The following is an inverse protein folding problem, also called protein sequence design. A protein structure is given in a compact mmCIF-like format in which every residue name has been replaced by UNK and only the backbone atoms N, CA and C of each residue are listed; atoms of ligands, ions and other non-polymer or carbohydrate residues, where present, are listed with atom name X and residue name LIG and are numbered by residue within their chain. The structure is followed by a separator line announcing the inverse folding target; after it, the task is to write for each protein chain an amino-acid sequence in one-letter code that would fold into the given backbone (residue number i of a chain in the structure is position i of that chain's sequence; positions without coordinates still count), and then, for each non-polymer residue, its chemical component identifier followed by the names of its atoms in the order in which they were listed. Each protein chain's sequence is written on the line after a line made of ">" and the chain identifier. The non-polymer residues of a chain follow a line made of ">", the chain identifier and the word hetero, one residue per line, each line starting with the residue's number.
data_IF_104785983909
#
_entry.id   IF_104785983909
#
_cell.length_a   1.000
_cell.length_b   1.000
_cell.length_c   1.000
_cell.angle_alpha   90.00
_cell.angle_beta   90.00
_cell.angle_gamma   90.00
#
_symmetry.space_group_name_H-M   'P 1'
#
loop_
_entity.id
_entity.type
_entity.pdbx_description
1 polymer ?
#
# COMPACT_ATOMS: atom_id res chain seq x y z
N UNK A 1 13.03 -8.53 -3.23
CA UNK A 1 11.90 -8.90 -4.26
C UNK A 1 12.71 -10.08 -4.95
N UNK A 2 12.03 -10.27 -6.35
CA UNK A 2 12.02 -11.35 -6.94
C UNK A 2 12.64 -10.15 -8.47
N UNK A 3 13.43 -10.55 -9.12
CA UNK A 3 13.43 -9.48 -10.57
C UNK A 3 12.72 -10.66 -11.70
N UNK A 4 11.74 -9.86 -11.93
CA UNK A 4 10.95 -10.54 -12.91
C UNK A 4 11.37 -9.52 -14.59
N UNK A 5 11.66 -10.11 -15.30
CA UNK A 5 11.62 -9.42 -16.84
C UNK A 5 10.31 -9.65 -17.68
N UNK A 6 10.28 -8.78 -17.86
CA UNK A 6 8.95 -8.65 -18.75
C UNK A 6 8.31 -10.03 -20.26
N UNK A 7 10.03 -10.31 -20.41
CA UNK A 7 9.39 -11.93 -21.15
C UNK A 7 9.15 -12.91 -20.41
N UNK A 8 9.67 -13.07 -19.08
CA UNK A 8 8.59 -14.16 -17.73
C UNK A 8 7.25 -13.66 -17.42
N UNK A 9 7.00 -12.60 -17.44
CA UNK A 9 5.73 -12.11 -17.09
C UNK A 9 4.95 -10.93 -17.91
N UNK A 10 4.59 -11.31 -19.02
CA UNK A 10 4.51 -10.44 -20.26
C UNK A 10 2.46 -9.96 -20.34
N UNK A 11 2.26 -10.29 -18.59
CA UNK A 11 0.74 -9.87 -18.45
C UNK A 11 0.59 -8.84 -18.29
N UNK A 12 0.86 -7.68 -18.59
CA UNK A 12 0.39 -6.40 -18.30
C UNK A 12 -0.10 -5.85 -19.03
N UNK A 13 -1.80 -6.02 -19.32
CA UNK A 13 -2.52 -5.47 -20.31
C UNK A 13 -3.82 -5.49 -19.70
N UNK A 14 -4.63 -4.55 -19.75
CA UNK A 14 -6.37 -4.05 -19.64
C UNK A 14 -7.17 -5.30 -20.24
N UNK A 15 -7.38 -6.64 -20.33
CA UNK A 15 -8.39 -7.07 -21.27
C UNK A 15 -9.75 -6.38 -21.23
N UNK A 16 -10.72 -6.73 -22.37
CA UNK A 16 -11.38 -6.35 -23.01
C UNK A 16 -12.65 -6.80 -22.28
N UNK A 17 -12.76 -7.81 -21.47
CA UNK A 17 -13.84 -8.18 -20.61
C UNK A 17 -13.00 -9.31 -19.42
N UNK A 18 -13.26 -8.92 -18.13
CA UNK A 18 -12.84 -9.42 -17.00
C UNK A 18 -14.19 -10.62 -16.60
N UNK A 19 -14.20 -11.30 -16.34
CA UNK A 19 -15.12 -12.31 -16.13
C UNK A 19 -15.23 -12.61 -14.85
N UNK A 20 -15.81 -12.43 -13.93
CA UNK A 20 -15.99 -12.63 -12.01
C UNK A 20 -17.30 -13.47 -11.90
N UNK A 21 -16.74 -13.96 -10.57
CA UNK A 21 -18.12 -14.59 -9.83
C UNK A 21 -18.77 -13.47 -9.21
N UNK A 22 -19.69 -13.90 -8.69
CA UNK A 22 -20.86 -13.01 -8.06
C UNK A 22 -20.60 -13.12 -6.39
N UNK A 23 -19.32 -12.62 -5.86
CA UNK A 23 -18.64 -12.29 -4.83
C UNK A 23 -18.61 -11.31 -5.05
N UNK A 24 -17.11 -10.51 -4.36
CA UNK A 24 -16.57 -9.35 -4.05
C UNK A 24 -17.25 -8.00 -5.31
N UNK A 25 -17.18 -8.54 -6.65
CA UNK A 25 -17.10 -7.89 -7.58
C UNK A 25 -18.42 -7.24 -7.97
N UNK A 26 -19.75 -7.70 -7.64
CA UNK A 26 -20.83 -7.19 -7.74
C UNK A 26 -21.09 -5.97 -7.33
N UNK A 27 -20.34 -5.36 -6.04
CA UNK A 27 -20.77 -3.90 -5.53
C UNK A 27 -20.78 -3.07 -6.37
N UNK A 28 -20.73 -1.84 -6.47
CA UNK A 28 -21.37 -0.47 -7.02
C UNK A 28 -19.64 0.11 -7.42
N UNK A 29 -18.87 0.03 -6.48
CA UNK A 29 -17.49 0.51 -6.45
C UNK A 29 -16.74 -0.19 -7.54
N UNK A 30 -16.56 -1.72 -7.10
CA UNK A 30 -15.65 -2.27 -8.66
C UNK A 30 -16.26 -2.08 -9.78
N UNK A 31 -18.08 -1.82 -9.98
CA UNK A 31 -18.07 -1.72 -11.32
C UNK A 31 -17.67 -0.13 -11.67
N UNK A 32 -17.91 0.98 -10.89
CA UNK A 32 -17.92 2.22 -11.08
C UNK A 32 -16.11 2.37 -11.34
N UNK A 33 -14.96 1.39 -10.51
CA UNK A 33 -13.85 0.94 -11.23
C UNK A 33 -13.22 0.94 -12.16
N UNK A 34 -13.79 -0.07 -12.61
CA UNK A 34 -13.39 -1.13 -13.50
C UNK A 34 -14.38 -0.95 -15.39
N UNK A 35 -15.48 -0.68 -15.01
CA UNK A 35 -16.24 -1.07 -16.09
C UNK A 35 -15.58 0.79 -17.33
N UNK A 36 -15.53 1.67 -16.98
CA UNK A 36 -14.90 2.25 -17.65
C UNK A 36 -13.39 2.14 -18.36
N UNK A 37 -12.75 1.05 -17.86
CA UNK A 37 -11.42 0.18 -18.88
C UNK A 37 -12.08 -1.17 -18.91
N UNK A 38 -12.44 -1.78 -18.49
CA UNK A 38 -13.26 -3.61 -19.00
C UNK A 38 -14.46 -3.70 -18.67
N UNK A 39 -14.33 -4.53 -19.83
CA UNK A 39 -16.53 -4.65 -19.43
C UNK A 39 -15.89 -5.87 -18.39
N UNK A 40 -17.20 -5.49 -17.10
CA UNK A 40 -17.47 -7.02 -16.22
C UNK A 40 -18.33 -7.57 -16.46
N UNK A 41 -17.87 -8.82 -16.78
CA UNK A 41 -19.36 -10.23 -16.53
C UNK A 41 -19.60 -11.06 -15.63
N UNK A 42 -20.31 -11.37 -15.38
CA UNK A 42 -20.35 -12.27 -14.32
C UNK A 42 -20.69 -13.60 -14.54
N UNK A 43 -20.20 -14.98 -13.84
CA UNK A 43 -20.69 -16.10 -14.08
C UNK A 43 -22.35 -16.68 -13.79
N UNK A 44 -22.87 -17.28 -14.28
CA UNK A 44 -23.97 -17.64 -14.06
C UNK A 44 -23.71 -18.10 -12.48
N UNK A 45 -25.43 -18.39 -11.55
CA UNK A 45 -25.31 -18.69 -10.45
C UNK A 45 -24.88 -19.87 -10.76
N UNK A 46 -24.33 -21.08 -9.98
CA UNK A 46 -24.58 -22.34 -9.70
C UNK A 46 -23.48 -23.03 -11.07
N UNK A 47 -22.82 -22.27 -11.64
CA UNK A 47 -22.16 -22.80 -12.69
C UNK A 47 -20.39 -23.12 -12.70
N UNK A 48 -20.08 -24.12 -12.04
CA UNK A 48 -19.11 -23.71 -11.29
C UNK A 48 -17.93 -24.22 -12.63
N UNK A 49 -18.39 -24.91 -13.29
CA UNK A 49 -17.67 -25.12 -15.07
C UNK A 49 -16.97 -23.97 -15.40
N UNK A 50 -17.28 -22.43 -15.36
CA UNK A 50 -17.34 -21.31 -15.72
C UNK A 50 -16.04 -21.34 -15.29
N UNK A 51 -15.62 -21.49 -14.25
CA UNK A 51 -14.24 -21.15 -13.15
C UNK A 51 -12.93 -21.88 -13.33
N UNK A 52 -13.73 -23.10 -14.05
CA UNK A 52 -12.51 -24.48 -13.59
C UNK A 52 -11.09 -23.99 -13.63
N UNK A 53 -10.88 -23.09 -14.30
CA UNK A 53 -9.46 -22.84 -15.43
C UNK A 53 -8.91 -22.67 -13.89
N UNK A 54 -9.72 -21.21 -13.52
CA UNK A 54 -9.15 -20.41 -12.06
C UNK A 54 -8.89 -21.10 -10.72
N UNK A 55 -9.68 -22.12 -10.13
CA UNK A 55 -10.10 -22.68 -9.31
C UNK A 55 -9.06 -23.94 -9.28
N UNK A 56 -8.76 -24.43 -10.37
CA UNK A 56 -7.38 -25.26 -10.74
C UNK A 56 -6.35 -24.66 -10.03
N UNK A 57 -6.13 -23.67 -10.54
CA UNK A 57 -4.96 -23.19 -10.63
C UNK A 57 -4.39 -22.60 -9.27
N UNK A 58 -6.07 -21.80 -8.46
CA UNK A 58 -5.34 -21.82 -7.20
C UNK A 58 -5.30 -22.92 -6.24
N UNK A 59 -5.79 -24.12 -6.96
CA UNK A 59 -5.33 -25.51 -6.26
C UNK A 59 -4.06 -25.92 -6.28
N UNK A 60 -3.89 -25.65 -7.50
CA UNK A 60 -2.34 -26.25 -7.89
C UNK A 60 -1.34 -25.09 -6.29
N UNK A 61 -1.88 -24.00 -6.73
CA UNK A 61 -0.34 -23.12 -5.64
C UNK A 61 -1.04 -23.33 -4.87
N UNK A 62 -2.18 -23.72 -3.96
CA UNK A 62 -2.19 -24.28 -2.86
C UNK A 62 -1.72 -25.51 -2.39
N UNK A 63 -1.72 -26.37 -3.05
CA UNK A 63 -0.59 -27.56 -3.17
C UNK A 63 0.75 -27.95 -2.88
N UNK A 64 0.92 -27.05 -3.99
CA UNK A 64 2.90 -27.08 -4.26
C UNK A 64 3.07 -25.91 -3.92
N UNK A 65 2.77 -24.74 -2.90
CA UNK A 65 3.46 -24.35 -2.37
C UNK A 65 2.93 -23.82 -0.78
N UNK A 66 1.44 -23.16 -1.00
CA UNK A 66 0.89 -22.97 0.21
C UNK A 66 0.62 -24.00 1.54
N UNK A 67 0.67 -25.40 1.42
CA UNK A 67 0.21 -26.14 1.95
C UNK A 67 1.86 -26.75 2.42
N UNK A 68 2.85 -26.14 2.02
CA UNK A 68 4.19 -26.37 2.56
C UNK A 68 4.94 -25.72 3.30
N UNK A 69 4.54 -24.53 3.56
CA UNK A 69 4.43 -23.43 5.07
C UNK A 69 4.20 -24.18 5.62
N UNK A 70 5.04 -23.61 7.22
CA UNK A 70 5.12 -24.30 8.45
C UNK A 70 3.27 -23.58 8.81
N UNK A 71 2.63 -23.12 9.83
CA UNK A 71 1.27 -22.38 9.96
C UNK A 71 0.36 -22.62 8.83
N UNK A 72 0.54 -23.30 7.64
CA UNK A 72 -0.80 -23.52 6.94
C UNK A 72 -1.56 -24.38 7.84
N UNK A 73 -3.38 -23.85 7.49
CA UNK A 73 -4.28 -24.93 7.87
C UNK A 73 -4.69 -26.33 6.99
N UNK A 74 -3.64 -25.90 5.56
CA UNK A 74 -3.95 -27.22 4.58
C UNK A 74 -5.67 -27.24 3.93
N UNK A 75 -6.41 -25.65 4.14
CA UNK A 75 -7.81 -25.68 3.42
C UNK A 75 -9.08 -26.54 4.69
N UNK A 76 -8.37 -25.89 5.92
CA UNK A 76 -9.37 -26.39 6.91
C UNK A 76 -8.66 -28.21 7.35
N UNK A 77 -8.35 -28.72 6.91
CA UNK A 77 -8.48 -30.13 7.31
C UNK A 77 -7.51 -29.95 8.44
N UNK A 78 -8.03 -29.38 9.74
CA UNK A 78 -7.24 -29.19 11.56
C UNK A 78 -7.75 -30.50 11.69
N UNK A 79 -7.22 -31.37 12.94
CA UNK A 79 -8.06 -32.51 13.50
C UNK A 79 -8.78 -32.17 14.82
N UNK A 80 -9.61 -31.80 14.59
CA UNK A 80 -10.15 -31.72 16.07
C UNK A 80 -9.00 -31.89 17.32
N UNK A 81 -9.19 -31.05 18.15
CA UNK A 81 -8.36 -31.56 19.91
C UNK A 81 -6.70 -30.86 19.01
N UNK A 82 -6.40 -30.78 17.89
CA UNK A 82 -4.67 -30.72 17.63
C UNK A 82 -4.39 -29.41 18.01
N UNK A 83 -3.34 -28.89 17.95
CA UNK A 83 -2.59 -26.93 18.25
C UNK A 83 -2.98 -27.00 16.91
N UNK A 84 -3.40 -25.88 17.41
CA UNK A 84 -3.42 -24.97 16.03
C UNK A 84 -2.53 -24.62 15.30
N UNK A 85 -2.37 -24.77 14.14
CA UNK A 85 -1.32 -24.82 12.87
C UNK A 85 -0.70 -22.86 12.81
N UNK A 86 -1.55 -22.46 12.90
CA UNK A 86 -1.48 -21.17 12.46
C UNK A 86 -0.15 -20.31 13.66
N UNK A 87 -0.49 -21.05 15.01
CA UNK A 87 0.82 -20.62 16.30
C UNK A 87 2.25 -20.62 15.29
N UNK A 88 2.42 -21.88 14.76
CA UNK A 88 3.50 -22.26 13.87
C UNK A 88 3.96 -21.46 13.00
N UNK A 89 3.45 -20.14 12.26
CA UNK A 89 3.67 -19.46 11.31
C UNK A 89 4.80 -18.73 11.46
N UNK A 90 5.59 -19.25 10.69
CA UNK A 90 7.37 -18.34 11.03
C UNK A 90 7.39 -17.34 9.60
N UNK A 91 6.73 -17.16 8.68
CA UNK A 91 7.28 -17.06 7.00
C UNK A 91 6.57 -15.51 7.18
N UNK A 92 7.17 -14.43 6.74
CA UNK A 92 6.92 -12.84 6.72
C UNK A 92 6.03 -13.04 5.19
N UNK A 93 5.13 -12.04 4.75
CA UNK A 93 4.52 -11.90 3.73
C UNK A 93 4.92 -11.45 2.27
N UNK A 94 6.16 -11.17 2.60
CA UNK A 94 7.63 -10.99 1.35
C UNK A 94 7.54 -12.07 1.20
N UNK A 95 7.99 -13.10 2.12
CA UNK A 95 8.66 -14.58 2.11
C UNK A 95 7.57 -15.28 1.47
N UNK A 96 6.31 -15.45 1.92
CA UNK A 96 5.58 -16.42 1.09
C UNK A 96 5.31 -15.56 -0.23
N UNK A 97 5.68 -14.21 -0.14
CA UNK A 97 5.03 -13.81 -2.02
C UNK A 97 6.06 -14.31 -2.69
N UNK A 98 7.35 -14.08 -2.43
CA UNK A 98 8.47 -14.54 -3.29
C UNK A 98 8.40 -15.72 -3.37
N UNK A 99 7.81 -16.59 -3.11
CA UNK A 99 8.03 -18.55 -3.15
C UNK A 99 6.31 -18.70 -4.31
N UNK A 100 5.19 -17.44 -4.21
CA UNK A 100 4.47 -17.61 -5.09
C UNK A 100 4.74 -17.39 -6.41
N UNK A 101 5.60 -16.10 -6.31
CA UNK A 101 6.04 -15.75 -7.51
C UNK A 101 6.98 -16.99 -8.20
N UNK A 102 7.86 -17.28 -7.11
CA UNK A 102 8.67 -18.21 -8.10
C UNK A 102 7.74 -19.30 -8.88
N UNK A 103 6.89 -19.95 -8.16
CA UNK A 103 5.78 -20.88 -8.83
C UNK A 103 4.96 -20.70 -9.98
N UNK A 104 4.90 -19.29 -9.99
CA UNK A 104 3.90 -18.83 -11.23
C UNK A 104 5.00 -18.86 -12.51
N UNK A 105 6.24 -18.64 -11.93
CA UNK A 105 7.18 -18.17 -13.16
C UNK A 105 7.74 -19.75 -13.95
N UNK A 106 8.06 -20.67 -12.60
CA UNK A 106 7.72 -22.11 -13.26
C UNK A 106 6.62 -22.70 -13.77
N UNK A 107 5.76 -22.67 -13.54
CA UNK A 107 4.07 -22.86 -14.12
C UNK A 107 4.22 -22.27 -15.23
N UNK A 108 4.66 -20.91 -15.78
CA UNK A 108 4.76 -20.38 -16.62
C UNK A 108 5.48 -21.26 -17.98
N UNK A 109 6.68 -21.44 -16.91
CA UNK A 109 7.90 -21.81 -18.09
C UNK A 109 7.26 -23.55 -18.46
N UNK A 110 6.21 -24.28 -17.55
CA UNK A 110 5.77 -25.81 -17.63
C UNK A 110 5.18 -26.26 -18.87
N UNK A 111 5.88 -27.31 -19.43
CA UNK A 111 4.96 -28.03 -20.48
C UNK A 111 3.75 -28.41 -20.43
N UNK A 112 2.90 -28.07 -20.64
CA UNK A 112 1.83 -28.17 -21.12
C UNK A 112 1.01 -29.02 -21.82
N UNK A 113 1.00 -30.35 -22.24
CA UNK A 113 0.41 -31.28 -23.66
C UNK A 113 -0.98 -30.84 -23.99
N UNK A 114 -2.27 -30.62 -22.94
CA UNK A 114 -3.33 -30.27 -23.59
C UNK A 114 -2.93 -28.83 -23.76
N UNK A 115 -2.29 -27.57 -23.91
CA UNK A 115 -2.11 -26.27 -24.65
C UNK A 115 -1.98 -26.80 -25.86
N UNK A 116 -1.14 -27.47 -27.03
CA UNK A 116 -1.07 -27.53 -27.90
C UNK A 116 -2.49 -28.01 -28.55
N UNK A 117 -3.04 -29.14 -27.97
CA UNK A 117 -4.90 -29.73 -28.35
C UNK A 117 -5.26 -28.29 -28.67
N UNK A 118 -5.47 -27.38 -27.69
CA UNK A 118 -6.03 -26.22 -27.16
C UNK A 118 -5.47 -25.20 -28.09
N UNK A 119 -4.51 -25.28 -28.58
CA UNK A 119 -3.83 -24.53 -29.75
C UNK A 119 -3.37 -24.27 -31.22
N UNK A 120 -3.93 -24.63 -32.44
CA UNK A 120 -3.02 -25.30 -33.73
C UNK A 120 -1.98 -23.82 -33.85
N UNK A 121 -2.02 -22.88 -33.31
CA UNK A 121 -0.83 -21.95 -33.30
C UNK A 121 0.49 -22.20 -32.92
N UNK A 122 0.54 -22.72 -31.43
CA UNK A 122 1.72 -23.45 -30.64
C UNK A 122 2.40 -24.45 -32.13
N UNK A 123 1.18 -25.14 -32.47
CA UNK A 123 2.06 -26.30 -33.55
C UNK A 123 2.17 -25.40 -35.06
N UNK A 124 1.33 -25.02 -34.95
CA UNK A 124 2.37 -23.89 -36.78
C UNK A 124 3.66 -23.41 -36.43
N UNK A 125 3.45 -22.39 -35.38
CA UNK A 125 4.94 -21.74 -34.87
C UNK A 125 6.21 -22.61 -34.62
N UNK A 126 6.11 -23.68 -34.30
CA UNK A 126 6.95 -24.56 -33.75
C UNK A 126 7.64 -24.03 -32.17
N UNK A 127 6.37 -23.80 -31.12
CA UNK A 127 6.59 -23.32 -30.06
C UNK A 127 6.22 -24.16 -29.22
N UNK A 128 6.96 -24.36 -28.15
CA UNK A 128 6.89 -25.53 -27.04
C UNK A 128 5.33 -25.08 -26.49
N UNK A 129 4.44 -26.09 -26.02
CA UNK A 129 3.31 -26.04 -25.11
C UNK A 129 3.58 -25.58 -24.03
N UNK A 130 3.82 -24.10 -23.57
CA UNK A 130 4.28 -23.91 -23.07
C UNK A 130 3.17 -22.73 -22.35
N UNK A 131 2.64 -22.26 -20.79
CA UNK A 131 1.35 -21.29 -20.88
C UNK A 131 2.24 -19.66 -21.35
N UNK A 132 3.62 -19.45 -21.21
CA UNK A 132 4.08 -18.47 -21.53
C UNK A 132 4.04 -18.13 -23.39
N UNK A 133 4.37 -19.12 -24.04
CA UNK A 133 4.11 -19.12 -25.21
C UNK A 133 2.86 -18.90 -25.84
N UNK A 134 2.03 -19.78 -25.16
CA UNK A 134 0.80 -19.68 -25.48
C UNK A 134 0.31 -18.11 -25.36
N UNK A 135 -0.08 -17.64 -23.86
CA UNK A 135 -0.16 -16.28 -24.22
C UNK A 135 0.27 -15.20 -24.89
N UNK A 136 1.94 -15.40 -25.27
CA UNK A 136 2.47 -14.40 -26.48
C UNK A 136 2.03 -14.59 -27.86
N UNK A 137 2.10 -16.26 -28.51
CA UNK A 137 1.17 -15.91 -29.44
C UNK A 137 -0.18 -15.65 -29.89
N UNK A 138 -1.19 -15.86 -28.68
CA UNK A 138 -2.27 -15.29 -28.76
C UNK A 138 -2.56 -13.99 -28.27
N UNK A 139 -1.66 -13.30 -27.64
CA UNK A 139 -1.35 -11.93 -27.80
C UNK A 139 -0.98 -11.16 -28.90
N UNK A 140 -0.07 -12.02 -29.80
CA UNK A 140 0.25 -11.12 -30.81
C UNK A 140 -1.56 -10.87 -31.96
N UNK A 141 -1.87 -12.02 -31.77
CA UNK A 141 -3.05 -12.49 -32.85
C UNK A 141 -4.34 -11.59 -32.48
N UNK A 142 -4.41 -11.19 -30.98
CA UNK A 142 -5.57 -10.39 -30.46
C UNK A 142 -5.65 -9.50 -29.86
N UNK A 143 -4.41 -8.84 -30.26
CA UNK A 143 -4.11 -7.58 -29.80
C UNK A 143 -4.87 -6.67 -29.63
N UNK A 144 -6.31 -6.40 -30.76
CA UNK A 144 -7.49 -5.94 -30.85
C UNK A 144 -8.60 -5.80 -29.69
N UNK A 145 -8.18 -7.10 -28.72
CA UNK A 145 -9.16 -7.45 -27.85
C UNK A 145 -8.72 -6.66 -26.32
N UNK A 146 -7.41 -5.79 -26.34
CA UNK A 146 -6.73 -5.41 -25.54
C UNK A 146 -7.35 -3.88 -25.43
N UNK A 147 -7.66 -3.37 -24.06
CA UNK A 147 -8.44 -2.01 -24.28
C UNK A 147 -6.58 -0.89 -23.77
N UNK A 148 -6.49 0.21 -24.55
CA UNK A 148 -5.64 1.28 -24.33
C UNK A 148 -5.96 1.54 -23.01
N UNK A 149 -5.25 2.06 -22.07
CA UNK A 149 -5.19 2.99 -20.58
C UNK A 149 -4.36 3.61 -20.70
N UNK A 150 -4.50 4.84 -20.25
CA UNK A 150 -3.45 5.83 -19.95
C UNK A 150 -2.66 5.52 -18.54
N UNK A 151 -1.68 5.46 -18.10
CA UNK A 151 -1.08 5.39 -16.52
C UNK A 151 -2.18 5.99 -16.01
N UNK A 152 -2.42 7.30 -16.02
CA UNK A 152 -2.88 8.42 -15.12
C UNK A 152 -4.62 7.87 -15.01
N UNK A 153 -5.02 7.41 -15.91
CA UNK A 153 -6.43 6.74 -15.49
C UNK A 153 -6.48 5.46 -14.48
N UNK A 154 -5.48 4.38 -14.62
CA UNK A 154 -5.00 3.34 -14.24
C UNK A 154 -4.76 3.83 -12.61
N UNK A 155 -3.47 4.94 -12.18
CA UNK A 155 -3.46 5.33 -11.12
C UNK A 155 -5.09 5.48 -10.62
N UNK A 156 -5.67 7.09 -11.11
CA UNK A 156 -6.78 6.86 -10.45
C UNK A 156 -7.96 6.14 -10.22
N UNK A 157 -8.12 5.42 -11.19
CA UNK A 157 -8.89 4.26 -10.98
C UNK A 157 -8.68 3.32 -9.98
N UNK A 158 -7.78 2.26 -10.23
CA UNK A 158 -7.16 1.33 -9.48
C UNK A 158 -6.72 1.18 -8.11
N UNK A 159 -5.82 2.72 -7.81
CA UNK A 159 -5.59 2.92 -6.46
C UNK A 159 -6.46 3.54 -5.70
N UNK A 160 -6.28 3.18 -4.49
CA UNK A 160 -7.33 3.29 -3.24
C UNK A 160 -7.14 4.84 -2.94
N UNK A 161 -8.14 5.93 -2.80
CA UNK A 161 -8.02 7.15 -2.44
C UNK A 161 -7.52 6.94 -1.76
N UNK A 162 -7.03 7.85 -1.37
CA UNK A 162 -6.80 9.06 0.00
C UNK A 162 -6.71 10.55 0.34
N UNK A 163 -6.65 10.57 1.66
CA UNK A 163 -6.49 12.07 1.79
C UNK A 163 -4.94 12.30 2.43
N UNK A 164 -4.12 13.56 2.29
CA UNK A 164 -2.67 13.54 2.76
C UNK A 164 -2.77 15.18 2.98
N UNK A 165 -2.02 15.61 3.34
CA UNK A 165 -1.49 17.03 3.89
C UNK A 165 -0.37 17.33 3.71
N UNK A 166 -0.42 18.60 3.02
CA UNK A 166 0.81 19.32 2.69
C UNK A 166 1.38 20.26 3.78
N UNK A 167 2.30 19.75 4.42
CA UNK A 167 2.92 20.34 5.15
C UNK A 167 3.99 21.10 5.53
N UNK A 168 4.55 21.77 6.35
CA UNK A 168 6.41 22.36 5.70
C UNK A 168 7.32 21.39 6.04
N UNK A 169 7.08 19.99 6.48
CA UNK A 169 8.02 18.91 6.51
C UNK A 169 7.90 17.85 4.86
N UNK A 170 6.74 18.16 3.89
CA UNK A 170 6.73 17.93 2.89
C UNK A 170 4.90 17.22 3.02
N UNK A 171 4.80 16.30 2.25
CA UNK A 171 3.39 15.56 2.52
C UNK A 171 3.40 14.52 3.07
N UNK A 172 2.16 14.62 4.26
CA UNK A 172 2.11 13.59 5.23
C UNK A 172 0.88 12.87 5.20
N UNK A 173 0.87 11.70 4.97
CA UNK A 173 0.20 11.03 5.15
C UNK A 173 0.85 9.50 6.21
N UNK A 174 -0.31 8.94 7.37
CA UNK A 174 -0.24 7.95 8.34
C UNK A 174 0.67 7.88 8.92
N UNK A 175 1.31 9.42 9.54
CA UNK A 175 2.64 9.41 9.68
C UNK A 175 3.82 9.72 9.10
N UNK A 176 3.69 9.31 7.95
CA UNK A 176 5.13 9.39 6.91
C UNK A 176 4.90 10.51 6.35
N UNK A 177 6.34 10.82 5.52
CA UNK A 177 6.56 11.63 4.96
C UNK A 177 6.99 11.69 3.11
N UNK A 178 6.58 12.47 2.29
CA UNK A 178 7.02 12.19 1.15
C UNK A 178 7.06 13.36 0.56
N UNK A 179 8.33 13.67 -0.40
CA UNK A 179 8.36 14.76 -1.27
C UNK A 179 8.79 14.43 -2.88
N UNK A 180 8.75 15.32 -3.92
CA UNK A 180 9.08 15.21 -5.12
C UNK A 180 9.78 16.34 -5.09
N UNK A 181 10.29 16.04 -6.71
CA UNK A 181 11.12 17.68 -7.21
C UNK A 181 10.14 18.61 -7.09
N UNK A 182 9.22 18.56 -7.84
CA UNK A 182 7.72 19.68 -7.93
C UNK A 182 7.66 20.57 -6.74
N UNK A 183 7.28 19.81 -5.45
CA UNK A 183 7.16 20.31 -3.99
C UNK A 183 8.17 21.05 -3.81
N UNK A 184 9.80 20.67 -4.23
CA UNK A 184 10.82 21.24 -4.15
C UNK A 184 11.24 23.13 -4.81
N UNK A 185 10.70 22.72 -6.55
CA UNK A 185 11.14 23.71 -7.08
C UNK A 185 10.15 24.71 -6.80
N UNK A 186 8.49 24.73 -6.29
CA UNK A 186 7.72 25.16 -6.30
C UNK A 186 7.56 25.64 -4.84
N UNK A 187 8.73 25.00 -3.93
CA UNK A 187 8.55 25.58 -2.28
C UNK A 187 7.20 25.52 -2.03
N UNK A 188 6.81 24.19 -2.11
CA UNK A 188 5.38 24.39 -1.25
C UNK A 188 5.38 24.01 0.26
N UNK A 189 6.57 23.51 0.62
CA UNK A 189 6.75 23.42 1.87
C UNK A 189 6.86 24.41 2.73
N UNK A 190 7.66 25.48 2.42
CA UNK A 190 7.76 27.04 2.48
C UNK A 190 6.42 27.44 2.63
N UNK A 191 5.59 27.43 1.61
CA UNK A 191 4.35 27.74 1.62
C UNK A 191 3.54 27.51 2.93
N UNK A 192 3.41 26.46 2.96
CA UNK A 192 2.97 25.29 3.75
C UNK A 192 3.50 26.14 5.65
N UNK A 193 4.64 26.43 5.60
CA UNK A 193 4.77 27.14 6.80
C UNK A 193 4.40 28.16 7.28
N UNK A 194 4.19 29.07 6.32
CA UNK A 194 3.83 30.32 6.63
C UNK A 194 2.02 30.33 6.36
N UNK A 195 1.08 29.66 5.30
CA UNK A 195 -0.26 29.60 5.41
C UNK A 195 -0.81 28.92 5.93
N UNK A 196 0.08 27.69 6.40
CA UNK A 196 -0.05 26.65 6.88
C UNK A 196 -0.79 24.84 6.29
N UNK A 197 -1.00 24.38 6.80
CA UNK A 197 -1.05 22.97 6.14
C UNK A 197 -2.82 22.99 5.09
N UNK A 198 -2.44 22.43 4.22
CA UNK A 198 -3.63 22.23 3.27
C UNK A 198 -3.65 20.49 2.94
N UNK A 199 -5.09 20.04 2.44
CA UNK A 199 -5.66 18.79 1.96
C UNK A 199 -5.45 18.60 0.97
N UNK A 200 -4.31 17.91 0.00
CA UNK A 200 -4.46 17.29 -0.90
C UNK A 200 -5.30 15.67 -1.19
N UNK A 201 -5.48 15.41 -2.74
CA UNK A 201 -5.95 13.99 -2.84
C UNK A 201 -4.64 13.11 -3.42
N UNK A 202 -4.72 12.05 -2.97
CA UNK A 202 -3.98 10.58 -3.50
C UNK A 202 -4.37 9.49 -3.54
N UNK A 203 -3.38 9.03 -4.24
CA UNK A 203 -3.23 7.49 -4.58
C UNK A 203 -2.43 6.53 -3.94
N UNK A 204 -2.98 5.58 -3.47
CA UNK A 204 -2.10 5.26 -2.45
C UNK A 204 -1.84 3.43 -3.06
N UNK A 205 -0.75 3.00 -2.80
CA UNK A 205 -0.65 1.37 -3.16
C UNK A 205 -0.15 0.95 -1.65
N UNK A 206 -0.97 0.38 -1.28
CA UNK A 206 -0.96 -0.26 -0.25
C UNK A 206 0.31 -1.33 0.40
N UNK A 207 0.44 -1.99 -0.71
CA UNK A 207 1.83 -2.71 -0.63
C UNK A 207 3.14 -2.01 -0.73
N UNK A 208 3.41 -0.57 -0.72
CA UNK A 208 4.50 0.47 -0.77
C UNK A 208 4.67 1.48 0.46
N UNK A 209 5.24 1.72 0.77
CA UNK A 209 5.50 2.81 1.97
C UNK A 209 6.34 3.81 0.58
N UNK A 210 7.17 3.10 -0.29
CA UNK A 210 8.06 3.74 -1.05
C UNK A 210 7.66 5.08 -1.71
N UNK A 211 6.71 4.80 -2.28
CA UNK A 211 6.08 6.04 -3.31
C UNK A 211 4.61 6.22 -2.47
N UNK A 212 4.11 7.52 -3.26
CA UNK A 212 2.46 7.57 -3.41
C UNK A 212 1.86 8.91 -4.36
N UNK A 213 1.06 8.53 -4.82
CA UNK A 213 0.95 9.42 -5.87
C UNK A 213 -0.18 10.61 -5.31
N UNK A 214 0.31 11.95 -5.63
CA UNK A 214 -0.67 12.99 -5.29
C UNK A 214 -0.71 13.90 -6.44
N UNK A 215 -1.99 14.40 -6.48
CA UNK A 215 -2.60 15.53 -6.84
C UNK A 215 -2.37 17.16 -6.70
N UNK A 216 -1.24 17.66 -6.66
CA UNK A 216 0.03 19.06 -6.29
C UNK A 216 -1.53 20.11 -6.54
N UNK A 217 -2.37 20.11 -7.97
CA UNK A 217 -3.34 21.16 -8.33
C UNK A 217 -4.46 20.24 -8.55
N UNK A 218 -5.72 20.81 -8.56
CA UNK A 218 -6.91 19.88 -9.07
C UNK A 218 -7.08 19.90 -10.15
N UNK A 219 -6.62 20.58 -11.03
CA UNK A 219 -6.68 20.29 -12.25
C UNK A 219 -5.36 19.70 -12.96
N UNK A 220 -4.12 18.97 -12.18
CA UNK A 220 -2.97 18.32 -12.98
C UNK A 220 -3.38 16.94 -12.82
N UNK A 221 -2.52 16.01 -13.62
CA UNK A 221 -2.36 14.35 -13.19
C UNK A 221 -2.15 14.13 -11.79
N UNK A 222 -1.97 12.83 -11.30
CA UNK A 222 -1.50 12.59 -10.48
C UNK A 222 0.40 12.49 -10.21
N UNK A 223 1.11 12.79 -9.53
CA UNK A 223 2.44 12.95 -9.67
C UNK A 223 3.16 12.13 -8.61
N UNK A 224 4.12 11.41 -8.80
CA UNK A 224 4.96 10.27 -7.91
C UNK A 224 5.50 11.15 -6.98
N UNK A 225 5.47 10.83 -5.53
CA UNK A 225 5.95 11.41 -4.73
C UNK A 225 6.62 10.18 -3.73
N UNK A 226 8.17 10.23 -3.61
CA UNK A 226 8.55 9.55 -3.44
C UNK A 226 8.70 9.26 -1.35
N UNK A 227 9.24 8.52 -0.98
CA UNK A 227 9.13 8.16 0.98
C UNK A 227 10.53 9.42 1.12
N UNK A 228 10.41 10.44 1.95
CA UNK A 228 10.86 11.29 2.70
C UNK A 228 12.06 10.98 3.37
N UNK A 229 13.60 11.16 3.54
CA UNK A 229 14.25 10.54 4.00
C UNK A 229 14.40 10.84 5.72
N UNK A 230 13.61 11.49 6.24
CA UNK A 230 12.68 11.50 7.28
C UNK A 230 12.09 10.29 7.70
N UNK A 231 11.47 9.43 6.86
CA UNK A 231 10.72 8.31 7.08
C UNK A 231 11.47 7.16 6.94
N UNK A 232 12.62 6.84 6.60
CA UNK A 232 13.46 6.03 5.79
C UNK A 232 13.20 4.49 6.80
N UNK A 233 12.80 4.82 8.15
CA UNK A 233 12.69 3.47 8.45
C UNK A 233 11.63 2.71 8.13
N UNK A 234 10.67 3.07 6.80
CA UNK A 234 9.55 2.84 6.97
C UNK A 234 9.86 1.96 5.41
N UNK A 235 11.02 2.85 4.77
CA UNK A 235 11.34 1.89 3.62
C UNK A 235 11.27 0.52 3.11
N UNK A 236 10.84 -0.09 1.62
CA UNK A 236 10.70 -1.26 1.79
C UNK A 236 9.59 -2.36 2.53
N UNK A 237 8.54 -1.49 3.23
CA UNK A 237 7.66 -2.13 3.66
C UNK A 237 6.09 -1.92 3.06
N UNK A 238 4.83 -2.33 3.62
CA UNK A 238 3.87 -2.04 2.72
C UNK A 238 2.99 -1.18 4.22
N UNK A 239 2.04 -0.57 3.83
CA UNK A 239 1.38 0.39 4.65
C UNK A 239 1.04 -0.23 6.48
N UNK A 240 0.54 -1.49 5.59
CA UNK A 240 -0.10 -2.30 7.03
C UNK A 240 1.21 -2.58 7.98
N UNK A 241 2.36 -3.08 7.42
CA UNK A 241 3.81 -3.09 8.55
C UNK A 241 3.71 -1.92 8.50
N UNK A 242 3.74 -0.78 8.19
CA UNK A 242 4.15 0.67 8.51
C UNK A 242 3.23 1.22 9.81
N UNK A 243 2.11 1.04 10.02
CA UNK A 243 1.01 1.19 11.03
C UNK A 243 1.21 0.56 12.14
N UNK A 244 1.32 -1.16 11.99
CA UNK A 244 2.01 -1.88 12.91
C UNK A 244 3.08 -1.42 14.11
N UNK A 245 4.35 -0.75 12.80
CA UNK A 245 5.25 -0.60 13.42
C UNK A 245 5.14 0.68 14.16
N UNK A 246 3.55 1.66 13.86
CA UNK A 246 3.98 2.87 14.58
C UNK A 246 3.20 2.86 15.55
N UNK A 247 2.09 1.73 15.53
CA UNK A 247 1.17 1.19 17.01
C UNK A 247 2.40 0.76 17.75
N UNK A 248 3.24 0.06 18.02
CA UNK A 248 4.27 -0.61 18.85
C UNK A 248 4.82 0.02 19.45
N UNK A 249 5.55 1.03 18.16
CA UNK A 249 6.21 2.50 19.05
C UNK A 249 5.39 3.44 19.86
N UNK A 250 4.05 3.67 19.39
CA UNK A 250 3.36 4.42 20.53
C UNK A 250 3.14 3.75 21.59
N UNK A 251 2.67 2.29 21.85
CA UNK A 251 2.52 1.26 23.30
C UNK A 251 3.75 1.67 23.55
N UNK A 252 4.97 1.54 23.16
CA UNK A 252 6.40 1.61 23.94
C UNK A 252 6.46 3.26 24.62
N UNK A 253 5.88 4.25 24.26
CA UNK A 253 5.80 5.41 24.70
C UNK A 253 4.76 5.96 25.67
N UNK A 254 3.49 4.99 25.66
CA UNK A 254 2.93 4.95 26.88
C UNK A 254 3.58 4.16 28.55
N UNK A 255 4.30 2.68 27.41
CA UNK A 255 4.87 2.09 28.91
C UNK A 255 6.12 2.61 29.05
N UNK A 256 6.68 3.96 28.95
CA UNK A 256 7.78 4.76 29.64
C UNK A 256 7.10 5.65 30.79
N UNK A 257 6.79 4.49 31.27
CA UNK A 257 6.64 6.61 32.96
C UNK A 257 7.01 7.00 32.44
N UNK A 258 6.36 8.58 32.16
CA UNK A 258 6.92 9.78 32.25
C UNK A 258 7.14 9.77 33.48
N UNK A 259 8.24 9.72 34.22
CA UNK A 259 8.77 10.09 35.74
C UNK A 259 7.72 11.00 36.34
N UNK A 260 7.37 10.74 37.64
CA UNK A 260 6.41 11.75 38.20
C UNK A 260 7.51 12.74 38.32
N UNK A 261 8.15 12.68 38.87
CA UNK A 261 9.63 13.66 38.86
C UNK A 261 9.67 14.78 37.50
N UNK A 262 9.18 14.28 36.46
CA UNK A 262 9.40 15.39 35.06
C UNK A 262 8.23 15.98 35.18
N UNK A 263 6.74 15.53 35.83
CA UNK A 263 5.54 16.56 35.94
C UNK A 263 6.28 17.03 37.13
N UNK A 264 6.49 16.83 38.19
CA UNK A 264 6.87 17.75 39.63
C UNK A 264 7.39 18.66 39.02
N UNK A 265 9.10 18.68 38.34
CA UNK A 265 9.85 19.84 37.88
C UNK A 265 9.50 20.34 36.72
N UNK A 266 8.62 19.98 35.99
CA UNK A 266 7.64 21.13 34.99
C UNK A 266 6.74 21.93 35.54
N UNK A 267 6.13 21.14 36.95
CA UNK A 267 4.98 22.38 37.49
C UNK A 267 6.15 23.42 38.44
N UNK A 268 7.04 22.33 38.82
CA UNK A 268 8.04 23.17 39.51
C UNK A 268 8.54 24.58 39.26
N UNK A 269 8.60 24.09 38.02
CA UNK A 269 9.44 25.30 37.32
C UNK A 269 8.47 26.47 36.89
N UNK A 270 7.44 26.23 36.43
CA UNK A 270 6.57 26.75 36.36
C UNK A 270 6.01 27.76 37.46
N UNK A 271 6.12 27.31 38.57
CA UNK A 271 5.47 28.02 39.47
C UNK A 271 6.89 28.80 40.05
N UNK A 272 7.92 28.22 40.26
CA UNK A 272 9.61 29.17 40.15
C UNK A 272 9.61 30.33 39.59
N UNK A 273 9.00 30.63 37.78
CA UNK A 273 8.69 31.60 36.87
C UNK A 273 7.78 32.24 37.71
N UNK A 274 6.77 31.78 38.17
CA UNK A 274 5.35 32.62 38.28
C UNK A 274 5.64 33.68 39.77
N UNK A 275 6.56 33.00 40.46
CA UNK A 275 7.02 33.74 41.68
C UNK A 275 8.11 34.63 41.50
N UNK A 276 8.84 33.94 40.16
CA UNK A 276 10.09 35.52 40.14
C UNK A 276 9.34 36.63 39.64
N UNK A 277 7.60 36.41 38.55
CA UNK A 277 7.76 37.50 38.17
C UNK A 277 6.85 38.15 38.97
N UNK A 278 5.75 37.30 40.22
CA UNK A 278 5.38 38.64 41.61
C UNK A 278 6.37 38.99 42.11
N UNK A 279 7.35 38.11 42.29
CA UNK A 279 8.70 39.07 43.30
C UNK A 279 9.15 40.85 42.15
N UNK A 280 9.28 40.36 40.90
CA UNK A 280 9.44 41.48 39.88
C UNK A 280 8.53 42.49 40.03
N UNK A 281 7.50 42.32 39.83
CA UNK A 281 6.26 43.31 40.15
C UNK A 281 6.02 43.61 41.45
N UNK A 282 5.83 43.37 42.58
CA UNK A 282 5.80 44.03 43.68
C UNK A 282 7.37 44.80 43.94
N UNK A 283 8.56 44.25 43.70
CA UNK A 283 9.55 45.61 43.41
C UNK A 283 9.54 46.64 42.96
N UNK A 284 8.95 46.13 41.47
CA UNK A 284 8.56 47.76 41.03
C UNK A 284 7.42 48.17 41.59
N UNK A 285 6.33 47.86 42.09
CA UNK A 285 5.16 48.95 42.99
C UNK A 285 5.66 49.38 44.35
N UNK A 286 6.75 48.76 44.66
CA UNK A 286 7.65 49.46 46.16
C UNK A 286 8.45 50.50 45.44
N UNK A 287 9.14 50.13 44.99
CA UNK A 287 9.61 51.71 44.17
C UNK A 287 8.77 52.82 43.46
N UNK A 288 7.96 52.73 43.21
CA UNK A 288 6.90 53.62 42.95
C UNK A 288 6.06 54.12 43.75
N UNK A 289 6.11 52.99 45.10
CA UNK A 289 5.47 53.91 45.63
C UNK A 289 6.09 54.52 46.56
N UNK A 290 7.28 54.36 46.54
CA UNK A 290 8.30 55.20 47.64
C UNK A 290 8.99 56.52 46.73
N UNK A 291 9.00 56.42 45.32
CA UNK A 291 8.87 57.70 44.48
C UNK A 291 7.75 59.10 44.45
N UNK A 292 6.83 58.14 44.93
CA UNK A 292 5.56 59.20 45.66
C UNK A 292 5.33 59.39 46.61
N UNK A 293 6.01 58.89 47.64
CA UNK A 293 6.09 59.81 49.09
C UNK A 293 6.99 60.69 49.10
N UNK A 294 8.11 61.32 48.21
CA UNK A 294 9.22 62.35 48.20
C UNK A 294 8.93 63.31 47.47
N UNK A 295 7.67 63.43 46.81
CA UNK A 295 6.94 64.29 46.46
C UNK A 295 6.19 64.70 47.21
#
# INVERSE_FOLDING_TARGET
>A
GVDIDDSQWPCAHIPKELVCDNGEMIGLQPKKTLNPMTKLSFTPPYRPDCKGVVEKRFDILNKEVIHEFLGTTRGGNVIRGSRDPRKDAIYTLKEVTVQIIKAVLEHNKSILGDLAFSSPLLVENDLSPTPINYWKIHLAKHKHELQAALPQDVISRLLPPAQVSMTRNGIHFNGLYYSNKEIEERNLASIARSSGQWKLEARIDENTTNHIYVKLDKNKSFELCYLSPRSRMFKDKSMYESEFIQDWLDSKKELTPISVTSIDDHQNRHHVTKNAKKRSYNAEKIAFSEKTKNV
#
